data_IF_575953192033
#
_entry.id   IF_575953192033
#
_cell.length_a   1.000
_cell.length_b   1.000
_cell.length_c   1.000
_cell.angle_alpha   90.00
_cell.angle_beta   90.00
_cell.angle_gamma   90.00
#
_symmetry.space_group_name_H-M   'P 1'
#
loop_
_entity.id
_entity.type
_entity.pdbx_description
1 polymer ?
#
# COMPACT_ATOMS: atom_id res chain seq x y z
N UNK A 1 -1.43 22.58 -9.38
CA UNK A 1 -0.81 21.57 -8.53
C UNK A 1 -0.93 21.29 -7.39
N UNK A 2 -0.85 19.61 -6.82
CA UNK A 2 -1.09 19.94 -5.72
C UNK A 2 -0.10 18.17 -5.42
N UNK A 3 0.72 19.26 -4.49
CA UNK A 3 1.72 18.29 -3.60
C UNK A 3 0.95 17.11 -2.89
N UNK A 4 1.49 15.73 -3.22
CA UNK A 4 1.18 14.98 -2.15
C UNK A 4 1.38 15.28 -0.97
N UNK A 5 1.60 16.44 0.06
CA UNK A 5 1.58 16.78 1.14
C UNK A 5 -0.02 16.69 1.98
N UNK A 6 -0.26 15.12 2.34
CA UNK A 6 -1.37 16.13 3.38
C UNK A 6 -1.17 17.00 4.60
N UNK A 7 -1.94 17.85 3.76
CA UNK A 7 -1.36 18.66 5.14
C UNK A 7 -1.64 18.21 6.57
N UNK A 8 -2.39 16.96 7.07
CA UNK A 8 -2.12 16.36 8.34
C UNK A 8 -1.56 15.23 8.10
N UNK A 9 -0.30 14.85 7.94
CA UNK A 9 0.39 14.11 7.84
C UNK A 9 1.77 14.33 8.65
N UNK A 10 1.90 13.31 9.98
CA UNK A 10 3.23 14.11 11.00
C UNK A 10 4.12 13.57 10.26
N UNK A 11 4.35 13.44 9.04
CA UNK A 11 5.58 12.94 8.90
C UNK A 11 6.52 13.55 7.44
N UNK A 12 7.59 14.42 8.00
CA UNK A 12 7.76 15.80 6.87
C UNK A 12 9.00 14.51 5.61
N UNK A 13 8.79 13.60 6.02
CA UNK A 13 9.42 12.63 4.69
C UNK A 13 8.45 11.41 4.30
N UNK A 14 7.99 11.14 3.32
CA UNK A 14 6.86 9.69 3.22
C UNK A 14 7.41 8.92 3.47
N UNK A 15 7.07 8.11 4.88
CA UNK A 15 6.98 7.06 5.78
C UNK A 15 7.08 5.95 5.42
N UNK A 16 7.25 5.52 4.10
CA UNK A 16 7.57 4.18 3.05
C UNK A 16 9.02 4.57 2.50
N UNK A 17 9.39 5.87 2.91
CA UNK A 17 11.26 5.94 2.78
C UNK A 17 12.17 5.25 3.63
N UNK A 18 11.47 5.84 5.00
CA UNK A 18 11.83 5.27 6.40
C UNK A 18 11.72 4.06 6.59
N UNK A 19 10.51 3.59 6.29
CA UNK A 19 10.03 2.11 6.11
C UNK A 19 11.29 0.82 5.21
N UNK A 20 11.60 1.48 3.85
CA UNK A 20 12.67 0.70 3.01
C UNK A 20 13.20 0.13 3.84
N UNK A 21 14.80 0.52 4.53
CA UNK A 21 15.98 0.15 4.39
C UNK A 21 15.54 -0.84 5.58
N UNK A 22 14.19 -1.47 6.43
CA UNK A 22 13.88 -2.49 7.45
C UNK A 22 13.22 -3.56 6.22
N UNK A 23 12.08 -3.47 5.51
CA UNK A 23 12.05 -4.02 4.44
C UNK A 23 13.03 -4.88 3.60
N UNK A 24 13.75 -4.25 2.87
CA UNK A 24 15.11 -4.68 2.73
C UNK A 24 15.83 -5.52 2.95
N UNK A 25 16.31 -5.66 4.41
CA UNK A 25 17.03 -6.16 5.44
C UNK A 25 16.54 -7.80 5.47
N UNK A 26 14.90 -7.47 5.39
CA UNK A 26 13.67 -8.59 5.60
C UNK A 26 13.55 -9.14 4.36
N UNK A 27 14.29 -9.05 3.60
CA UNK A 27 14.28 -9.76 1.89
C UNK A 27 13.19 -9.19 0.86
N UNK A 28 12.67 -8.02 1.03
CA UNK A 28 11.83 -7.22 0.17
C UNK A 28 12.45 -5.83 -0.54
N UNK A 29 13.07 -5.94 -1.69
CA UNK A 29 13.76 -5.23 -2.11
C UNK A 29 13.29 -4.04 -3.17
N UNK A 30 12.53 -2.73 -2.42
CA UNK A 30 11.83 -1.77 -3.47
C UNK A 30 12.80 -0.65 -3.87
N UNK A 31 14.17 -0.61 -4.37
CA UNK A 31 15.25 0.36 -4.62
C UNK A 31 14.64 0.91 -5.67
N UNK A 32 13.70 -0.26 -7.05
CA UNK A 32 13.08 0.75 -8.35
C UNK A 32 11.57 1.02 -7.92
N UNK A 33 11.07 1.12 -7.23
CA UNK A 33 9.65 1.77 -6.73
C UNK A 33 9.95 3.27 -6.25
N UNK A 34 8.68 3.36 -6.71
CA UNK A 34 8.16 5.09 -6.19
C UNK A 34 8.02 5.44 -4.68
N UNK A 35 8.93 5.82 -3.51
CA UNK A 35 8.38 5.36 -2.26
C UNK A 35 7.37 6.58 -2.30
N UNK A 36 6.08 6.02 -2.43
CA UNK A 36 4.67 6.22 -2.09
C UNK A 36 3.85 5.75 -2.37
N UNK A 37 2.50 5.69 -1.87
CA UNK A 37 1.45 5.09 -2.17
C UNK A 37 0.43 5.26 -3.58
N UNK A 38 -0.27 4.66 -4.06
CA UNK A 38 -1.55 5.24 -5.07
C UNK A 38 -2.52 4.57 -4.54
N UNK A 39 -3.82 5.35 -3.49
CA UNK A 39 -4.89 4.44 -3.03
C UNK A 39 -6.07 4.45 -4.04
N UNK A 40 -5.82 3.32 -4.28
CA UNK A 40 -6.88 3.04 -5.11
C UNK A 40 -8.52 2.57 -4.52
N UNK A 41 -9.27 2.98 -5.04
CA UNK A 41 -10.79 2.87 -4.26
C UNK A 41 -11.21 1.79 -5.15
N UNK A 42 -12.16 0.97 -4.47
CA UNK A 42 -12.50 -0.49 -4.72
C UNK A 42 -13.97 -0.12 -4.65
N UNK A 43 -14.26 0.77 -4.20
CA UNK A 43 -16.47 0.62 -3.53
C UNK A 43 -17.30 0.60 -5.15
N UNK A 44 -17.96 -0.16 -4.44
CA UNK A 44 -18.85 -0.63 -3.24
C UNK A 44 -18.05 -1.94 -2.45
N UNK A 45 -17.04 -2.33 -3.27
CA UNK A 45 -16.31 -3.27 -2.57
C UNK A 45 -15.58 -3.31 -1.52
N UNK A 46 -15.48 -4.40 -0.59
CA UNK A 46 -14.36 -4.32 0.28
C UNK A 46 -13.10 -5.05 0.06
N UNK A 47 -11.69 -5.04 0.93
CA UNK A 47 -11.14 -6.20 0.67
C UNK A 47 -10.65 -6.36 2.25
N UNK A 48 -9.78 -8.01 2.24
CA UNK A 48 -9.19 -8.65 3.37
C UNK A 48 -7.95 -9.32 2.81
N UNK A 49 -7.20 -9.18 3.61
CA UNK A 49 -6.23 -9.58 3.87
C UNK A 49 -6.22 -11.53 4.23
N UNK A 50 -5.26 -12.37 3.70
CA UNK A 50 -5.51 -13.80 3.57
C UNK A 50 -4.11 -14.25 4.18
N UNK A 51 -3.44 -14.38 2.78
CA UNK A 51 -2.25 -14.68 2.62
C UNK A 51 -1.19 -13.94 1.98
N UNK A 52 -0.70 -12.94 2.77
CA UNK A 52 0.40 -12.00 2.44
C UNK A 52 1.73 -13.15 1.78
N UNK A 53 2.22 -12.75 0.68
CA UNK A 53 3.57 -13.19 0.28
C UNK A 53 4.91 -12.57 1.71
N UNK A 54 4.74 -11.72 1.95
CA UNK A 54 5.03 -10.61 3.11
C UNK A 54 4.59 -10.18 3.98
N UNK A 55 5.00 -10.90 5.50
CA UNK A 55 4.44 -10.38 6.12
C UNK A 55 5.52 -9.94 7.99
N UNK A 56 5.65 -8.91 7.55
CA UNK A 56 6.93 -8.34 8.58
C UNK A 56 6.45 -7.84 9.93
N UNK A 57 6.13 -8.59 10.89
CA UNK A 57 6.28 -7.94 12.34
C UNK A 57 6.66 -7.01 13.12
N UNK A 58 6.28 -6.46 14.06
CA UNK A 58 7.14 -6.04 14.83
C UNK A 58 8.31 -4.77 14.57
N UNK A 59 7.63 -4.31 13.29
CA UNK A 59 9.10 -3.25 13.09
C UNK A 59 9.20 -1.68 13.71
N UNK A 60 10.31 -2.07 13.97
CA UNK A 60 10.33 -0.49 14.97
C UNK A 60 11.29 0.81 13.95
N UNK A 61 10.76 1.03 12.93
CA UNK A 61 11.11 1.76 11.76
C UNK A 61 11.70 3.00 12.17
N UNK A 62 10.88 4.16 13.27
CA UNK A 62 10.95 5.28 13.89
C UNK A 62 11.31 5.48 15.83
N UNK A 63 12.18 5.73 16.09
CA UNK A 63 12.44 5.88 17.64
C UNK A 63 11.22 6.39 18.85
N UNK A 64 10.32 7.27 17.85
CA UNK A 64 9.09 7.66 18.78
C UNK A 64 7.85 7.16 18.53
N UNK A 65 8.02 5.94 17.37
CA UNK A 65 6.43 4.43 17.06
C UNK A 65 6.65 3.82 17.52
N UNK A 66 5.61 3.20 17.83
CA UNK A 66 5.34 2.02 18.71
C UNK A 66 5.81 1.01 16.71
N UNK A 67 6.57 0.10 17.40
CA UNK A 67 6.34 -1.18 16.31
C UNK A 67 4.88 -1.24 15.69
N UNK A 68 5.22 -1.36 14.32
CA UNK A 68 4.31 -1.71 13.49
C UNK A 68 4.35 -3.39 12.59
N UNK A 69 3.13 -3.76 12.10
CA UNK A 69 3.23 -5.05 11.41
C UNK A 69 2.89 -4.56 10.08
N UNK A 70 3.96 -4.60 8.97
CA UNK A 70 3.17 -4.69 7.83
C UNK A 70 3.39 -5.75 6.53
N UNK A 71 2.34 -5.68 6.23
CA UNK A 71 1.72 -6.81 4.67
C UNK A 71 2.11 -6.30 3.63
N UNK A 72 3.24 -7.51 2.62
CA UNK A 72 2.61 -6.92 0.91
C UNK A 72 2.60 -8.30 0.55
N UNK A 73 1.09 -7.99 -0.68
CA UNK A 73 0.72 -9.18 -1.60
C UNK A 73 1.40 -8.68 -3.02
N UNK A 74 1.93 -8.85 -3.63
CA UNK A 74 1.91 -9.17 -5.29
C UNK A 74 0.97 -8.55 -5.94
N UNK A 75 0.75 -7.72 -6.69
CA UNK A 75 -0.30 -7.52 -7.56
C UNK A 75 0.56 -7.10 -9.03
N UNK A 76 -0.31 -7.32 -10.31
CA UNK A 76 -0.31 -6.10 -11.16
C UNK A 76 -1.13 -4.86 -11.27
N UNK A 77 -0.89 -4.20 -11.76
CA UNK A 77 -1.75 -3.03 -11.87
C UNK A 77 -1.70 -2.49 -13.50
N UNK A 78 -2.15 -2.38 -13.79
CA UNK A 78 -2.51 -2.15 -15.26
C UNK A 78 -3.37 -0.73 -15.23
N UNK A 79 -2.55 0.27 -16.32
CA UNK A 79 -3.32 1.77 -17.07
C UNK A 79 -2.82 1.66 -18.21
N UNK A 80 -4.03 2.08 -18.96
CA UNK A 80 -3.35 1.98 -20.61
C UNK A 80 -3.14 0.78 -21.31
N UNK A 81 -1.99 0.92 -21.97
CA UNK A 81 -1.47 -0.30 -22.86
C UNK A 81 -0.29 -0.57 -21.65
N UNK A 82 -0.18 -0.24 -20.13
CA UNK A 82 1.01 -0.62 -19.85
C UNK A 82 0.19 -1.47 -18.82
N UNK A 83 1.16 -3.03 -17.98
CA UNK A 83 1.76 -3.77 -16.62
C UNK A 83 2.64 -3.38 -16.25
N UNK A 84 2.70 -3.44 -14.81
CA UNK A 84 3.92 -3.01 -14.05
C UNK A 84 3.61 -4.19 -12.89
N UNK A 85 4.55 -4.81 -12.18
CA UNK A 85 4.59 -5.26 -11.24
C UNK A 85 4.10 -4.31 -10.07
N UNK A 86 3.76 -4.43 -8.63
CA UNK A 86 3.23 -3.78 -7.61
C UNK A 86 2.75 -4.58 -6.61
N UNK A 87 3.25 -4.08 -5.41
CA UNK A 87 2.61 -4.56 -4.09
C UNK A 87 1.50 -3.92 -3.51
N UNK A 88 0.30 -4.80 -3.19
CA UNK A 88 -0.52 -4.11 -2.29
C UNK A 88 0.40 -3.85 -0.52
N UNK A 89 0.03 -2.48 -0.07
CA UNK A 89 0.90 -2.31 1.14
C UNK A 89 -0.23 -2.24 1.84
N UNK A 90 0.37 -3.17 3.34
CA UNK A 90 -0.61 -3.26 4.18
C UNK A 90 -0.34 -2.83 5.50
N UNK A 91 -0.04 -1.31 5.73
CA UNK A 91 0.36 -1.21 7.43
C UNK A 91 -1.18 -1.28 8.18
N UNK A 92 -0.46 -2.95 9.33
CA UNK A 92 -2.11 -3.19 9.85
C UNK A 92 -2.09 -1.81 10.86
N UNK A 93 -3.63 -2.11 11.07
CA UNK A 93 -4.48 -1.00 11.48
C UNK A 93 -4.67 -1.27 13.14
N UNK A 94 -4.70 -1.99 13.52
CA UNK A 94 -4.58 -2.83 15.10
C UNK A 94 -3.22 -2.61 15.92
N UNK A 95 -2.02 -2.34 15.05
CA UNK A 95 -0.68 -1.43 15.43
C UNK A 95 -0.51 -0.18 15.21
N UNK A 96 -1.30 0.43 14.95
CA UNK A 96 -1.30 2.29 14.87
C UNK A 96 -2.76 2.48 16.07
N UNK A 97 -2.48 3.07 16.48
CA UNK A 97 -3.19 3.81 17.09
C UNK A 97 -3.96 5.58 16.65
N UNK A 98 -5.06 5.09 17.09
CA UNK A 98 -6.54 5.94 16.58
C UNK A 98 -6.61 6.45 14.59
N UNK A 99 -6.08 5.18 13.99
CA UNK A 99 -6.06 4.71 12.44
C UNK A 99 -7.15 4.04 11.81
N UNK A 100 -8.10 4.47 11.28
CA UNK A 100 -9.12 3.72 10.71
C UNK A 100 -8.48 3.34 8.94
N UNK A 101 -8.69 2.32 8.58
CA UNK A 101 -8.03 2.36 7.29
C UNK A 101 -9.48 1.73 6.95
N UNK A 102 -10.04 2.46 5.38
CA UNK A 102 -11.10 2.44 4.88
C UNK A 102 -10.71 0.67 4.11
N UNK A 103 -11.35 -0.15 4.48
CA UNK A 103 -11.87 -1.19 3.61
C UNK A 103 -12.09 -1.25 2.26
N UNK A 104 -12.50 -0.56 2.20
CA UNK A 104 -12.48 0.23 -0.11
C UNK A 104 -11.36 0.83 -0.23
N UNK A 105 -10.45 0.73 0.34
CA UNK A 105 -9.38 1.91 -0.52
C UNK A 105 -8.00 0.91 -0.44
N UNK A 106 -7.06 0.11 -1.15
CA UNK A 106 -6.03 -0.21 -1.08
C UNK A 106 -5.18 0.41 -2.03
N UNK A 107 -3.83 -0.07 -0.56
CA UNK A 107 -2.56 1.19 -1.31
C UNK A 107 -1.82 0.28 -2.04
N UNK A 108 -1.32 0.95 -2.57
CA UNK A 108 -0.02 0.00 -4.03
C UNK A 108 0.93 1.32 -3.62
N UNK A 109 2.04 -0.02 -3.94
CA UNK A 109 3.31 0.67 -4.43
C UNK A 109 3.86 -0.17 -5.52
N UNK A 110 4.23 0.63 -6.80
CA UNK A 110 4.70 0.23 -7.73
C UNK A 110 5.94 1.21 -8.15
N UNK A 111 6.84 0.75 -9.28
CA UNK A 111 7.76 1.39 -9.75
C UNK A 111 6.68 2.94 -10.44
N UNK A 112 7.24 3.62 -10.94
CA UNK A 112 6.93 5.65 -10.83
C UNK A 112 5.91 4.84 -12.61
N UNK A 113 4.70 4.96 -12.07
CA UNK A 113 3.79 5.35 -13.45
C UNK A 113 3.79 6.86 -13.88
N UNK A 114 4.27 7.14 -14.81
CA UNK A 114 4.29 7.96 -15.57
C UNK A 114 2.65 8.49 -16.27
N UNK A 115 1.95 9.86 -15.75
CA UNK A 115 0.52 9.97 -16.79
C UNK A 115 -0.73 9.53 -16.17
N UNK A 116 -0.10 9.44 -14.51
CA UNK A 116 -1.35 8.63 -14.00
C UNK A 116 -1.80 10.56 -12.91
N UNK A 117 -3.30 10.79 -12.84
CA UNK A 117 -3.77 11.69 -12.60
C UNK A 117 -4.57 11.37 -11.36
N UNK A 118 -5.05 11.85 -10.69
CA UNK A 118 -5.93 11.74 -9.45
C UNK A 118 -7.50 11.66 -10.34
N UNK A 119 -8.27 10.49 -10.20
CA UNK A 119 -9.43 10.42 -10.74
C UNK A 119 -9.44 9.47 -11.92
N UNK A 120 -8.05 9.10 -12.48
CA UNK A 120 -7.90 7.78 -13.14
C UNK A 120 -8.36 6.74 -12.57
N UNK A 121 -9.08 5.70 -13.75
CA UNK A 121 -9.43 4.56 -13.50
C UNK A 121 -7.94 3.30 -13.66
N UNK A 122 -7.69 2.36 -12.69
CA UNK A 122 -6.61 1.88 -12.94
C UNK A 122 -7.34 0.46 -12.39
N UNK A 123 -6.48 -0.81 -13.29
CA UNK A 123 -7.65 -2.17 -13.15
C UNK A 123 -6.33 -2.81 -12.58
N UNK A 124 -6.47 -3.68 -11.56
CA UNK A 124 -5.74 -4.22 -10.79
C UNK A 124 -5.82 -5.66 -10.38
N UNK A 125 -4.62 -6.79 -11.11
CA UNK A 125 -4.48 -8.14 -10.81
C UNK A 125 -4.47 -8.14 -9.51
N UNK A 126 -5.16 -8.98 -8.28
CA UNK A 126 -4.72 -9.44 -7.47
C UNK A 126 -4.73 -11.20 -7.53
N UNK A 127 -3.77 -11.71 -6.58
CA UNK A 127 -4.04 -12.89 -6.12
C UNK A 127 -4.78 -13.29 -5.29
N UNK A 128 -5.74 -13.99 -5.10
CA UNK A 128 -7.04 -14.74 -4.37
C UNK A 128 -6.87 -15.02 -3.39
N UNK A 129 -5.68 -15.61 -3.64
CA UNK A 129 -5.19 -16.56 -2.15
C UNK A 129 -4.50 -15.49 -1.17
N UNK A 130 -3.96 -14.48 -1.36
CA UNK A 130 -3.85 -13.31 -0.81
C UNK A 130 -4.79 -12.24 -0.47
N UNK A 131 -5.53 -12.16 -0.96
CA UNK A 131 -6.90 -11.02 -0.88
C UNK A 131 -8.43 -11.09 -1.26
N UNK A 132 -8.93 -11.35 -0.58
CA UNK A 132 -10.13 -11.25 -1.02
C UNK A 132 -10.64 -10.32 -0.83
N UNK A 133 -11.81 -10.10 -2.06
CA UNK A 133 -12.86 -9.26 -2.44
C UNK A 133 -14.43 -9.27 -1.96
N UNK A 134 -15.01 -8.77 -1.49
CA UNK A 134 -16.31 -8.89 -0.95
C UNK A 134 -16.44 -7.57 -1.66
N UNK A 135 -18.47 -7.91 -1.90
CA UNK A 135 -19.00 -6.69 -2.45
C UNK A 135 -20.19 -6.74 -1.30
N UNK A 136 -20.09 -5.48 -0.67
CA UNK A 136 -21.05 -5.10 -0.71
C UNK A 136 -22.33 -5.44 -0.66
N UNK A 137 -22.90 -6.61 -0.25
CA UNK A 137 -24.76 -6.98 -0.75
C UNK A 137 -25.17 -6.30 0.10
N UNK A 138 -25.80 -5.10 -0.23
CA UNK A 138 -26.64 -4.18 0.24
C UNK A 138 -28.32 -4.38 0.03
#
# INVERSE_FOLDING_TARGET
>A
MASGLTENSPYEQGTLKMQQPYFQALGLDLSNFYLGTINLSIAPHTFELVQPKYTFRNIKWHPNYPPETFSFSPCIVEHQDRSVQGYVYYPHPETKIGHFQDSSIIEIIAPLLSNIEYGDRLSVRLNPQEIKLSSDNT
#
